data_IF_040127383036
#
_entry.id   IF_040127383036
#
_cell.length_a   1.000
_cell.length_b   1.000
_cell.length_c   1.000
_cell.angle_alpha   90.00
_cell.angle_beta   90.00
_cell.angle_gamma   90.00
#
_symmetry.space_group_name_H-M   'P 1'
#
loop_
_entity.id
_entity.type
_entity.pdbx_description
1 polymer ?
#
# COMPACT_ATOMS: atom_id res chain seq x y z
N UNK A 1 -3.25 2.01 -5.23
CA UNK A 1 -3.02 2.30 -4.10
C UNK A 1 -2.60 1.32 -2.97
N UNK A 2 -3.07 0.37 -3.13
CA UNK A 2 -2.97 -0.77 -1.88
C UNK A 2 -1.67 -1.55 -2.69
N UNK A 3 -1.38 -1.62 -3.80
CA UNK A 3 -0.11 -2.59 -4.15
C UNK A 3 0.73 -2.22 -4.59
N UNK A 4 0.97 -0.42 -4.03
CA UNK A 4 2.23 0.22 -3.83
C UNK A 4 2.44 0.37 -1.82
N UNK A 5 1.37 0.36 -1.14
CA UNK A 5 0.98 -0.09 -0.03
C UNK A 5 2.45 -1.26 0.57
N UNK A 6 2.26 -2.27 -0.62
CA UNK A 6 2.55 -3.75 -0.47
C UNK A 6 3.87 -3.63 -0.78
N UNK A 7 3.81 -3.20 -1.77
CA UNK A 7 5.52 -3.25 -2.50
C UNK A 7 6.01 -1.90 -0.90
N UNK A 8 6.08 -0.93 -0.07
CA UNK A 8 6.67 -0.62 0.40
C UNK A 8 6.70 -1.57 1.16
N UNK A 9 5.88 -2.01 1.89
CA UNK A 9 5.76 -3.06 3.22
C UNK A 9 7.01 -3.75 3.12
N UNK A 10 7.15 -4.47 2.07
CA UNK A 10 8.15 -5.71 1.83
C UNK A 10 9.72 -4.81 1.67
N UNK A 11 9.95 -3.43 2.09
CA UNK A 11 10.96 -2.87 1.99
C UNK A 11 11.62 -2.43 3.20
N UNK A 12 13.14 -2.96 2.97
CA UNK A 12 14.01 -2.16 4.09
C UNK A 12 13.85 -0.84 4.62
N UNK A 13 13.85 -0.23 5.50
CA UNK A 13 13.90 0.72 6.28
C UNK A 13 14.45 1.39 7.51
N UNK A 14 15.32 0.00 7.49
CA UNK A 14 16.78 0.19 8.44
C UNK A 14 17.53 1.35 9.11
N UNK A 15 18.09 2.04 7.65
CA UNK A 15 18.41 3.58 7.80
C UNK A 15 17.41 4.57 8.95
N UNK A 16 16.83 4.73 7.92
CA UNK A 16 15.88 5.61 8.84
C UNK A 16 15.30 5.22 9.70
N UNK A 17 15.23 3.73 10.41
CA UNK A 17 15.02 3.58 11.52
C UNK A 17 16.20 3.79 12.56
N UNK A 18 17.64 3.73 11.86
CA UNK A 18 18.72 4.07 12.95
C UNK A 18 19.15 5.69 12.79
N UNK A 19 17.96 6.10 12.27
CA UNK A 19 18.28 7.60 12.26
C UNK A 19 17.13 8.16 13.41
N UNK A 20 15.96 7.23 13.62
CA UNK A 20 15.07 7.66 14.76
C UNK A 20 13.80 8.32 14.08
N UNK A 21 13.62 7.85 12.42
CA UNK A 21 12.69 7.99 11.60
C UNK A 21 11.73 6.77 11.65
N UNK A 22 10.31 7.26 11.56
CA UNK A 22 9.15 6.37 11.35
C UNK A 22 9.53 5.99 9.90
N UNK A 23 9.37 4.21 9.63
CA UNK A 23 8.80 4.07 8.07
C UNK A 23 7.60 4.76 7.48
N UNK A 24 7.51 5.14 6.59
CA UNK A 24 6.95 5.81 5.84
C UNK A 24 6.64 5.47 4.53
N UNK A 25 5.16 5.73 4.24
CA UNK A 25 4.94 5.65 2.74
C UNK A 25 3.91 7.40 2.55
N UNK A 26 3.94 8.06 1.38
CA UNK A 26 3.34 9.32 1.41
C UNK A 26 2.60 9.18 0.14
N UNK A 27 1.55 9.19 -0.41
CA UNK A 27 0.58 9.48 -1.50
C UNK A 27 0.17 11.26 -1.65
N UNK A 28 0.53 11.62 -2.65
CA UNK A 28 0.07 13.06 -3.00
C UNK A 28 -0.49 13.11 -4.07
N UNK A 29 -1.62 13.10 -4.19
CA UNK A 29 -2.47 13.12 -5.49
C UNK A 29 -2.81 14.43 -5.44
N UNK A 30 -2.60 14.71 -7.38
CA UNK A 30 -2.65 16.07 -8.10
C UNK A 30 -4.16 15.42 -8.74
N UNK A 31 -4.55 16.75 -10.03
CA UNK A 31 -5.37 16.02 -10.84
C UNK A 31 -4.73 15.34 -12.23
N UNK A 32 -3.43 15.36 -12.39
CA UNK A 32 -2.64 15.15 -13.42
C UNK A 32 -2.03 13.96 -12.75
N UNK A 33 -1.48 14.13 -11.94
CA UNK A 33 -0.06 13.09 -11.02
C UNK A 33 -0.44 12.48 -9.85
N UNK A 34 0.00 11.37 -9.77
CA UNK A 34 -0.20 10.73 -8.23
C UNK A 34 2.04 11.05 -8.15
N UNK A 35 1.50 11.71 -7.11
CA UNK A 35 3.54 11.13 -6.48
C UNK A 35 3.31 10.38 -5.25
N UNK A 36 4.51 9.34 -4.87
CA UNK A 36 4.46 8.39 -3.94
C UNK A 36 5.87 8.40 -3.59
N UNK A 37 6.02 8.98 -2.05
CA UNK A 37 7.63 9.13 -1.28
C UNK A 37 7.62 8.01 -0.06
N UNK A 38 8.61 7.78 -0.24
CA UNK A 38 8.86 6.57 1.21
C UNK A 38 10.57 6.98 1.61
N UNK A 39 10.51 6.72 2.97
CA UNK A 39 11.93 6.87 3.08
C UNK A 39 12.73 5.20 3.49
N UNK A 40 12.58 4.50 2.49
CA UNK A 40 13.16 3.01 2.57
C UNK A 40 14.64 3.18 2.22
N UNK A 41 15.34 1.95 2.29
CA UNK A 41 16.59 2.32 2.27
C UNK A 41 17.18 2.97 0.37
N UNK A 42 16.29 2.56 -0.19
CA UNK A 42 16.29 3.12 -1.64
C UNK A 42 16.95 1.67 -2.89
N UNK A 43 16.87 2.12 -3.91
CA UNK A 43 16.89 0.48 -4.92
C UNK A 43 18.40 -0.02 -5.37
N UNK A 44 18.65 -1.55 -5.11
CA UNK A 44 19.18 -2.23 -5.68
C UNK A 44 19.59 -2.46 -7.02
N UNK A 45 20.56 -2.50 -8.23
CA UNK A 45 20.15 -3.20 -9.13
C UNK A 45 19.73 -4.34 -9.46
N UNK A 46 18.90 -5.45 -8.61
CA UNK A 46 18.21 -6.50 -8.65
C UNK A 46 17.08 -6.10 -8.08
N UNK A 47 16.46 -4.44 -8.07
CA UNK A 47 15.15 -4.11 -7.99
C UNK A 47 14.80 -3.67 -9.05
N UNK A 48 15.78 -2.83 -10.06
CA UNK A 48 15.43 -2.27 -10.95
C UNK A 48 15.26 -3.63 -12.17
N UNK A 49 16.30 -4.38 -12.01
CA UNK A 49 15.43 -6.20 -13.04
C UNK A 49 14.47 -6.44 -12.43
N UNK A 50 14.08 -6.60 -11.07
CA UNK A 50 13.00 -7.10 -11.27
C UNK A 50 11.37 -6.26 -11.34
N UNK A 51 12.04 -4.89 -11.66
CA UNK A 51 11.00 -3.89 -11.74
C UNK A 51 11.03 -4.46 -12.79
N UNK A 52 11.80 -4.36 -14.01
CA UNK A 52 11.82 -4.27 -15.56
C UNK A 52 11.51 -6.27 -16.17
N UNK A 53 11.23 -7.08 -15.29
CA UNK A 53 11.34 -8.06 -15.76
C UNK A 53 9.83 -8.67 -15.39
N UNK A 54 9.01 -7.83 -14.03
CA UNK A 54 7.48 -7.93 -14.03
C UNK A 54 6.43 -6.82 -14.99
N UNK A 55 7.73 -6.46 -15.59
CA UNK A 55 7.08 -5.60 -16.82
C UNK A 55 7.20 -6.86 -18.18
N UNK A 56 7.55 -7.89 -18.51
CA UNK A 56 7.96 -8.71 -19.23
C UNK A 56 6.54 -9.66 -19.10
N UNK A 57 5.75 -9.62 -20.58
CA UNK A 57 5.26 -10.25 -20.87
C UNK A 57 4.96 -12.07 -21.15
N UNK A 58 4.94 -12.74 -20.00
CA UNK A 58 4.76 -14.05 -20.29
C UNK A 58 3.44 -14.47 -21.13
N UNK A 59 3.04 -14.36 -21.98
CA UNK A 59 1.75 -14.22 -23.20
C UNK A 59 1.64 -16.28 -22.86
N UNK A 60 1.49 -16.86 -21.44
CA UNK A 60 1.50 -18.05 -21.34
C UNK A 60 0.44 -17.77 -20.31
N UNK A 61 -0.90 -18.62 -21.23
CA UNK A 61 -2.15 -18.82 -20.12
C UNK A 61 -2.46 -19.69 -19.19
N UNK A 62 -2.06 -19.51 -17.89
CA UNK A 62 -1.42 -20.18 -16.71
C UNK A 62 -2.65 -19.60 -15.53
N UNK A 63 -3.93 -19.93 -15.27
CA UNK A 63 -5.05 -20.23 -14.37
C UNK A 63 -4.14 -21.13 -13.32
N UNK A 64 -3.85 -20.14 -11.83
CA UNK A 64 -3.95 -20.45 -10.93
C UNK A 64 -2.63 -20.01 -10.38
N UNK A 65 -2.63 -19.73 -8.47
CA UNK A 65 -1.92 -18.59 -7.45
C UNK A 65 -2.04 -17.22 -7.80
N UNK A 66 -1.89 -16.28 -7.37
CA UNK A 66 -2.66 -16.23 -5.78
C UNK A 66 -1.86 -16.33 -4.71
N UNK A 67 -0.67 -15.23 -4.48
CA UNK A 67 0.52 -15.18 -3.37
C UNK A 67 1.55 -15.85 -4.39
N UNK A 68 2.47 -15.06 -3.96
CA UNK A 68 3.83 -15.25 -4.90
C UNK A 68 3.59 -14.88 -6.65
N UNK A 69 3.65 -13.61 -7.33
CA UNK A 69 4.33 -13.24 -8.22
C UNK A 69 3.94 -11.96 -9.00
N UNK A 70 4.71 -10.96 -8.93
CA UNK A 70 5.07 -10.05 -9.69
C UNK A 70 3.85 -9.40 -10.62
N UNK A 71 2.62 -9.40 -10.37
CA UNK A 71 1.85 -8.92 -11.02
C UNK A 71 1.76 -6.95 -10.58
N UNK A 72 1.75 -6.78 -9.78
CA UNK A 72 1.65 -5.65 -8.87
C UNK A 72 1.95 -3.74 -9.53
N UNK A 73 3.42 -4.44 -10.02
CA UNK A 73 3.85 -2.86 -10.71
C UNK A 73 2.89 -2.37 -11.83
N UNK A 74 3.03 -3.39 -12.77
CA UNK A 74 1.82 -3.23 -14.14
C UNK A 74 0.54 -2.52 -14.01
N UNK A 75 0.18 -2.91 -12.80
CA UNK A 75 -1.04 -2.22 -11.98
C UNK A 75 -1.20 -0.63 -13.09
N UNK A 76 0.04 0.00 -12.59
CA UNK A 76 -0.16 1.25 -12.35
C UNK A 76 -0.17 1.52 -13.74
N UNK A 77 0.01 1.41 -14.92
CA UNK A 77 -0.44 1.15 -16.24
C UNK A 77 -1.76 1.29 -16.40
N UNK A 78 -2.45 1.45 -15.65
CA UNK A 78 -4.00 0.89 -15.89
C UNK A 78 -4.33 2.61 -15.92
N UNK A 79 -3.63 3.38 -14.68
CA UNK A 79 -4.17 4.99 -14.50
C UNK A 79 -2.61 5.57 -15.14
N UNK A 80 -2.08 5.22 -15.20
CA UNK A 80 -0.42 6.63 -15.46
C UNK A 80 -0.10 5.88 -16.98
N UNK A 81 0.30 7.16 -18.05
CA UNK A 81 0.93 6.77 -19.36
C UNK A 81 2.48 7.26 -18.87
N UNK A 82 2.94 7.61 -17.91
CA UNK A 82 4.16 7.60 -17.94
C UNK A 82 4.23 7.39 -16.02
N UNK A 83 5.66 6.70 -15.36
CA UNK A 83 5.70 6.66 -14.52
C UNK A 83 7.38 6.54 -14.27
N UNK A 84 7.64 7.73 -13.44
CA UNK A 84 9.14 8.06 -12.97
C UNK A 84 8.93 7.61 -11.99
N UNK A 85 10.58 7.11 -11.25
CA UNK A 85 11.14 6.16 -10.65
C UNK A 85 12.45 7.10 -10.22
N UNK A 86 12.64 7.46 -8.90
CA UNK A 86 13.59 8.13 -8.29
C UNK A 86 13.76 7.32 -7.02
N UNK A 87 15.27 6.69 -7.05
CA UNK A 87 15.81 5.76 -6.34
C UNK A 87 17.30 5.63 -6.18
N UNK A 88 18.03 6.23 -5.61
CA UNK A 88 19.02 6.96 -5.55
C UNK A 88 19.77 5.37 -5.90
N UNK A 89 20.99 5.36 -6.35
CA UNK A 89 21.57 6.03 -7.53
C UNK A 89 20.82 5.95 -8.84
N UNK A 90 19.51 5.04 -9.15
CA UNK A 90 18.47 4.82 -10.05
C UNK A 90 16.90 6.41 -10.81
N UNK A 91 17.57 6.96 -11.69
CA UNK A 91 16.43 7.82 -12.00
C UNK A 91 16.09 7.50 -13.56
N UNK A 92 14.68 6.55 -13.54
CA UNK A 92 14.36 5.89 -14.95
C UNK A 92 13.10 6.72 -15.20
N UNK A 93 12.50 6.30 -15.89
CA UNK A 93 11.03 6.24 -16.40
C UNK A 93 10.36 5.25 -17.25
N UNK A 94 9.23 4.69 -17.08
CA UNK A 94 8.38 3.87 -18.18
C UNK A 94 7.38 4.59 -19.28
N UNK A 95 7.47 4.53 -20.14
CA UNK A 95 6.70 5.13 -20.66
C UNK A 95 5.75 4.40 -21.33
N UNK A 96 4.11 4.68 -20.79
CA UNK A 96 3.31 3.78 -21.91
C UNK A 96 2.19 4.24 -22.98
N UNK A 97 2.61 4.29 -24.41
CA UNK A 97 1.63 4.54 -25.46
C UNK A 97 0.49 3.77 -25.55
N UNK A 98 -0.73 4.46 -25.76
CA UNK A 98 -1.78 3.80 -25.48
C UNK A 98 -1.97 3.68 -26.99
N UNK A 99 -0.86 4.22 -28.21
CA UNK A 99 -1.33 4.10 -29.80
C UNK A 99 -2.01 2.56 -30.30
N UNK A 100 -2.92 2.69 -30.88
CA UNK A 100 -2.77 1.06 -31.54
C UNK A 100 -2.22 0.87 -32.39
N UNK A 101 -1.54 1.73 -33.05
CA UNK A 101 -0.60 1.65 -34.31
C UNK A 101 0.76 1.30 -33.91
N UNK A 102 1.23 1.61 -32.69
CA UNK A 102 2.55 1.85 -31.50
C UNK A 102 2.05 0.81 -30.40
N UNK A 103 1.65 -0.48 -30.30
CA UNK A 103 1.16 -1.44 -29.08
C UNK A 103 2.42 -1.81 -29.10
N UNK A 104 3.73 -1.70 -28.65
CA UNK A 104 4.60 -2.61 -29.08
C UNK A 104 5.02 -2.93 -27.52
N UNK A 105 3.73 -2.80 -26.22
CA UNK A 105 4.35 -3.35 -24.44
C UNK A 105 5.61 -3.05 -24.50
N UNK A 106 6.67 -2.51 -25.23
CA UNK A 106 8.30 -2.76 -24.65
C UNK A 106 8.40 -1.06 -23.84
N UNK A 107 7.82 -0.38 -23.84
CA UNK A 107 7.14 1.23 -23.21
C UNK A 107 7.03 0.67 -21.93
N UNK A 108 6.64 0.03 -21.28
CA UNK A 108 6.34 -0.47 -20.35
C UNK A 108 8.07 -1.81 -19.57
N UNK A 109 8.54 -2.30 -20.26
CA UNK A 109 9.71 -3.09 -20.07
C UNK A 109 10.89 -2.44 -19.77
N UNK A 110 11.08 -1.45 -20.90
CA UNK A 110 12.41 -0.72 -21.05
C UNK A 110 12.71 0.43 -20.15
N UNK A 111 13.33 0.66 -19.24
CA UNK A 111 13.00 2.03 -18.50
C UNK A 111 14.27 2.92 -19.12
N UNK A 112 13.59 4.38 -19.45
CA UNK A 112 14.18 4.88 -19.59
C UNK A 112 15.59 6.00 -18.77
N UNK A 113 16.50 5.81 -18.81
CA UNK A 113 17.40 6.79 -17.85
C UNK A 113 16.79 8.53 -17.82
N UNK A 114 16.89 8.76 -16.90
CA UNK A 114 16.09 10.44 -16.41
C UNK A 114 17.38 11.13 -16.14
N UNK A 115 17.25 12.15 -16.02
CA UNK A 115 17.95 12.90 -14.79
C UNK A 115 17.46 12.67 -13.60
N UNK A 116 18.45 13.03 -12.46
CA UNK A 116 18.33 12.76 -10.85
C UNK A 116 17.86 14.31 -10.77
N UNK A 117 16.65 14.39 -9.44
CA UNK A 117 16.24 15.19 -9.52
C UNK A 117 16.22 15.12 -7.71
N UNK A 118 16.69 16.57 -6.85
CA UNK A 118 16.61 16.17 -5.59
C UNK A 118 15.32 16.08 -5.32
N UNK A 119 15.26 15.22 -3.43
CA UNK A 119 14.15 14.24 -3.16
C UNK A 119 13.95 15.50 -2.11
N UNK A 120 12.89 15.82 -1.30
CA UNK A 120 12.40 16.26 -0.41
C UNK A 120 13.18 15.59 0.88
N UNK A 121 13.74 16.45 2.05
CA UNK A 121 14.06 15.47 3.23
C UNK A 121 13.53 14.58 3.62
N UNK A 122 13.92 13.29 4.22
CA UNK A 122 13.53 12.04 4.82
C UNK A 122 13.22 11.08 3.48
N UNK A 123 13.03 11.70 1.91
CA UNK A 123 12.71 10.57 0.88
C UNK A 123 13.63 10.22 -0.14
N UNK A 124 13.87 9.05 -0.03
CA UNK A 124 14.72 8.20 -0.24
C UNK A 124 13.89 7.62 -1.65
N UNK A 125 13.26 6.88 -1.93
CA UNK A 125 12.56 7.00 -2.83
C UNK A 125 11.47 7.69 -3.47
N UNK A 126 11.37 8.09 -4.94
CA UNK A 126 10.01 8.67 -4.92
C UNK A 126 9.13 8.05 -6.32
N UNK A 127 8.17 7.60 -6.34
CA UNK A 127 7.24 7.23 -7.97
C UNK A 127 6.76 8.86 -8.05
N UNK A 128 6.97 9.16 -9.60
CA UNK A 128 5.66 9.71 -9.51
C UNK A 128 4.29 9.34 -11.23
N UNK A 129 3.76 8.73 -10.98
CA UNK A 129 2.43 8.41 -11.68
C UNK A 129 1.88 9.76 -12.72
N UNK A 130 2.46 10.34 -14.20
CA UNK A 130 1.81 10.66 -14.59
C UNK A 130 0.24 10.37 -15.69
N UNK A 131 -0.64 11.20 -14.74
CA UNK A 131 -1.84 10.23 -15.19
C UNK A 131 -1.96 10.50 -16.56
N UNK A 132 -3.40 9.00 -17.14
CA UNK A 132 -3.81 9.69 -18.40
C UNK A 132 -4.85 10.59 -18.28
N UNK A 133 -5.90 10.52 -17.17
CA UNK A 133 -6.46 11.62 -17.54
C UNK A 133 -6.89 12.20 -15.89
N UNK A 134 -7.24 13.48 -16.29
CA UNK A 134 -7.52 14.14 -14.95
C UNK A 134 -8.93 14.04 -14.43
N UNK A 135 -9.68 13.43 -15.30
CA UNK A 135 -11.36 12.95 -14.96
C UNK A 135 -11.16 11.92 -14.23
N UNK A 136 -12.19 11.64 -12.90
CA UNK A 136 -12.19 10.88 -11.99
C UNK A 136 -10.94 11.17 -10.91
N UNK A 137 -10.52 12.59 -11.12
CA UNK A 137 -9.82 13.03 -9.69
C UNK A 137 -10.62 13.10 -8.53
N UNK A 138 -12.17 13.56 -8.52
CA UNK A 138 -13.19 13.42 -7.39
C UNK A 138 -13.04 11.89 -6.80
N UNK A 139 -13.37 11.31 -7.48
CA UNK A 139 -13.76 9.77 -7.26
C UNK A 139 -12.32 9.05 -6.42
N UNK A 140 -11.17 9.23 -7.19
CA UNK A 140 -10.29 9.13 -6.55
C UNK A 140 -9.63 9.53 -5.04
N UNK A 141 -9.75 10.46 -5.00
CA UNK A 141 -9.76 11.70 -3.48
C UNK A 141 -10.53 10.78 -2.70
N UNK A 142 -11.76 10.68 -3.02
CA UNK A 142 -12.97 9.76 -1.54
C UNK A 142 -12.43 8.38 -1.76
N UNK A 143 -12.12 7.67 -2.92
CA UNK A 143 -11.57 6.41 -2.33
C UNK A 143 -10.45 6.18 -1.68
N UNK A 144 -9.07 7.47 -1.74
CA UNK A 144 -8.39 7.02 -0.68
C UNK A 144 -8.88 7.85 0.45
N UNK A 145 -9.36 8.59 0.72
CA UNK A 145 -9.79 9.09 2.05
C UNK A 145 -10.48 8.28 2.33
N UNK A 146 -11.47 7.04 1.90
CA UNK A 146 -11.91 5.63 2.52
C UNK A 146 -10.56 4.62 2.99
N UNK A 147 -9.70 4.96 2.92
CA UNK A 147 -8.66 4.20 3.46
C UNK A 147 -9.24 3.35 5.01
N UNK A 148 -8.96 2.08 5.31
CA UNK A 148 -9.42 2.23 6.80
C UNK A 148 -8.21 2.12 7.96
N UNK A 149 -8.52 3.22 8.44
CA UNK A 149 -7.37 3.16 9.39
C UNK A 149 -6.94 2.22 10.29
N UNK A 150 -7.32 0.79 10.41
CA UNK A 150 -6.72 -0.32 11.06
C UNK A 150 -5.70 -0.92 10.05
N UNK A 151 -5.53 -0.46 8.90
CA UNK A 151 -4.72 -1.03 7.92
C UNK A 151 -3.41 -0.87 8.35
N UNK A 152 -2.68 0.01 9.30
CA UNK A 152 -1.48 0.02 9.97
C UNK A 152 -1.17 -0.80 11.22
N UNK A 153 -2.43 -1.90 11.39
CA UNK A 153 -2.35 -2.63 12.42
C UNK A 153 -2.01 -3.72 11.97
N UNK A 154 -1.86 -4.22 10.71
CA UNK A 154 -1.57 -5.34 10.00
C UNK A 154 -0.52 -5.64 9.45
N UNK A 155 0.70 -3.97 9.13
CA UNK A 155 1.28 -4.09 8.83
C UNK A 155 2.49 -4.27 9.65
N UNK A 156 3.69 -4.57 9.07
CA UNK A 156 5.10 -5.16 10.16
C UNK A 156 6.04 -4.08 9.47
N UNK A 157 6.09 -3.23 8.76
CA UNK A 157 7.17 -2.65 8.49
C UNK A 157 6.64 -0.90 8.37
N UNK A 158 5.76 -0.42 8.09
CA UNK A 158 5.02 0.76 7.79
C UNK A 158 4.85 1.07 8.84
N UNK A 159 4.62 2.49 9.60
CA UNK A 159 4.16 3.00 11.03
C UNK A 159 3.64 4.16 10.47
N UNK A 160 3.78 4.87 9.47
CA UNK A 160 2.79 5.85 8.75
C UNK A 160 2.44 5.64 7.29
N UNK A 161 1.51 5.83 7.30
CA UNK A 161 0.99 6.64 5.76
C UNK A 161 -0.09 7.79 5.91
N UNK A 162 0.60 8.69 4.88
CA UNK A 162 0.63 9.85 4.60
C UNK A 162 -0.56 10.42 3.14
N UNK A 163 -1.46 10.78 3.77
CA UNK A 163 -1.99 11.21 2.34
C UNK A 163 -2.76 12.51 1.95
N UNK A 164 -1.71 13.53 1.07
CA UNK A 164 -1.66 14.93 0.46
C UNK A 164 -2.74 14.60 -0.51
N UNK A 165 -3.69 15.75 -0.25
CA UNK A 165 -4.98 15.79 -1.48
C UNK A 165 -4.95 17.15 -1.68
N UNK A 166 -4.65 17.16 -3.09
CA UNK A 166 -4.74 18.96 -3.72
C UNK A 166 -5.64 18.97 -4.24
N UNK A 167 -7.00 19.96 -4.13
CA UNK A 167 -8.14 20.37 -4.75
C UNK A 167 -7.18 21.15 -5.94
N UNK A 168 -8.35 21.62 -6.94
CA UNK A 168 -7.85 22.36 -8.34
C UNK A 168 -8.11 24.32 -7.33
N UNK A 169 -8.45 23.97 -6.34
CA UNK A 169 -8.78 25.61 -5.85
C UNK A 169 -7.71 25.70 -5.20
N UNK A 170 -6.63 24.69 -4.81
CA UNK A 170 -5.26 25.10 -4.48
C UNK A 170 -5.29 25.14 -2.77
N UNK A 171 -6.30 24.58 -2.34
CA UNK A 171 -6.73 23.83 -1.05
C UNK A 171 -5.97 22.67 -0.82
N UNK A 172 -5.32 21.82 0.08
CA UNK A 172 -4.44 20.65 0.70
C UNK A 172 -5.60 20.07 1.97
N UNK A 173 -5.68 18.91 2.17
CA UNK A 173 -5.93 18.16 2.58
C UNK A 173 -5.34 16.80 3.17
N UNK A 174 -4.44 16.78 4.32
CA UNK A 174 -3.41 16.42 4.54
C UNK A 174 -4.19 14.84 5.78
N UNK A 175 -4.05 13.64 5.54
CA UNK A 175 -4.78 12.38 6.01
C UNK A 175 -3.07 11.60 6.97
N UNK A 176 -3.50 11.89 7.95
CA UNK A 176 -2.31 10.85 8.80
C UNK A 176 -2.70 9.85 9.25
N UNK A 177 -2.28 8.97 8.99
CA UNK A 177 -2.44 7.77 9.91
C UNK A 177 -1.06 7.18 10.69
N UNK A 178 -1.06 7.25 11.48
CA UNK A 178 0.35 6.36 12.65
C UNK A 178 -0.13 5.60 13.49
N UNK A 179 0.69 4.94 13.13
CA UNK A 179 0.37 3.22 14.74
C UNK A 179 1.70 3.12 15.36
N UNK A 180 1.05 3.20 17.03
CA UNK A 180 1.82 2.65 17.57
C UNK A 180 1.70 1.86 19.00
N UNK A 181 2.61 1.13 19.63
CA UNK A 181 2.18 0.10 20.38
C UNK A 181 2.54 0.39 21.76
N UNK A 182 1.76 0.77 22.69
CA UNK A 182 1.46 0.87 23.97
C UNK A 182 1.68 -0.46 24.65
N UNK A 183 2.85 -0.94 25.44
CA UNK A 183 3.34 -1.90 26.17
C UNK A 183 2.60 -2.12 27.18
N UNK A 184 2.45 -0.69 28.03
CA UNK A 184 2.70 -0.58 29.40
C UNK A 184 0.32 -1.00 29.48
N UNK A 185 -0.23 -0.78 28.76
CA UNK A 185 -1.48 -1.12 28.27
C UNK A 185 -1.93 -2.39 27.88
N UNK A 186 -0.70 -2.65 27.14
CA UNK A 186 -0.93 -4.03 26.10
C UNK A 186 -2.01 -4.09 25.22
N UNK A 187 -1.58 -2.22 24.62
CA UNK A 187 -2.85 -1.57 23.82
C UNK A 187 -1.98 -1.23 22.17
N UNK A 188 -2.75 -1.76 21.04
CA UNK A 188 -2.18 -1.10 19.42
C UNK A 188 -2.65 0.34 19.53
N UNK A 189 -2.58 1.37 18.87
CA UNK A 189 -2.98 2.10 18.95
C UNK A 189 -3.16 2.84 17.52
N UNK A 190 -4.14 3.28 16.93
CA UNK A 190 -3.78 4.05 15.25
C UNK A 190 -4.51 5.36 15.48
N UNK A 191 -3.74 6.27 15.46
CA UNK A 191 -4.01 7.94 15.48
C UNK A 191 -4.52 8.27 13.75
N UNK A 192 -5.69 8.63 13.76
CA UNK A 192 -5.49 9.64 12.26
C UNK A 192 -5.79 10.94 13.12
N UNK A 193 -4.79 11.70 12.26
CA UNK A 193 -5.33 13.63 12.00
C UNK A 193 -5.68 13.77 10.40
N UNK A 194 -6.66 14.70 10.37
CA UNK A 194 -7.07 15.53 8.96
C UNK A 194 -6.20 16.97 9.38
N UNK A 195 -5.89 17.70 8.70
CA UNK A 195 -5.62 18.46 8.71
C UNK A 195 -6.27 19.15 7.09
N UNK A 196 -6.40 20.26 7.35
CA UNK A 196 -7.22 21.51 6.16
C UNK A 196 -6.08 22.57 5.51
N UNK A 197 -5.24 22.61 5.09
CA UNK A 197 -4.26 23.83 4.40
C UNK A 197 -3.21 23.70 5.84
N UNK A 198 -2.86 22.81 6.43
CA UNK A 198 -1.93 23.06 7.86
C UNK A 198 -2.51 23.04 8.85
N UNK A 199 -3.45 23.41 9.06
CA UNK A 199 -4.20 23.51 10.50
C UNK A 199 -5.11 22.19 10.52
N UNK A 200 -4.82 21.68 11.68
CA UNK A 200 -5.30 20.50 12.37
C UNK A 200 -6.98 20.69 12.52
N UNK A 201 -7.86 19.93 11.21
CA UNK A 201 -9.04 20.50 11.78
C UNK A 201 -9.92 18.96 12.66
N UNK A 202 -9.29 17.81 12.44
CA UNK A 202 -10.13 16.49 13.08
C UNK A 202 -8.62 15.70 13.48
N UNK A 203 -8.98 15.41 14.57
CA UNK A 203 -8.29 14.03 15.37
C UNK A 203 -8.79 12.62 16.06
N UNK A 204 -8.17 11.88 15.51
CA UNK A 204 -9.07 10.34 16.15
C UNK A 204 -8.27 9.22 16.50
N UNK A 205 -7.89 8.90 18.03
CA UNK A 205 -7.43 7.91 18.27
C UNK A 205 -8.30 6.94 18.52
N UNK A 206 -7.76 5.66 18.01
CA UNK A 206 -8.55 4.12 17.85
C UNK A 206 -7.52 3.26 18.55
N UNK A 207 -8.05 2.50 19.21
CA UNK A 207 -7.71 1.44 20.86
C UNK A 207 -7.91 0.43 20.17
N UNK A 208 -7.32 -1.05 20.05
CA UNK A 208 -7.08 -2.11 20.00
C UNK A 208 -6.43 -3.19 20.85
N UNK A 209 -6.90 -4.32 21.04
CA UNK A 209 -6.18 -5.46 21.41
C UNK A 209 -6.15 -6.35 20.31
N UNK A 210 -4.53 -6.69 20.16
CA UNK A 210 -4.25 -7.43 18.79
C UNK A 210 -3.69 -8.38 19.41
N UNK A 211 -4.86 -9.95 19.11
CA UNK A 211 -3.66 -11.01 19.36
C UNK A 211 -3.03 -11.78 18.49
N UNK A 212 -2.02 -12.27 18.20
CA UNK A 212 -1.59 -13.09 16.68
C UNK A 212 -1.06 -13.88 17.56
N UNK A 213 -1.37 -15.53 16.38
CA UNK A 213 -0.96 -17.02 16.20
C UNK A 213 -0.95 -17.39 15.57
N UNK A 214 0.30 -18.44 14.92
CA UNK A 214 0.63 -19.32 13.77
C UNK A 214 -0.45 -20.29 14.36
N UNK A 215 -0.56 -20.55 13.09
CA UNK A 215 -1.64 -21.73 13.12
C UNK A 215 -0.80 -22.98 11.86
N UNK A 216 -0.73 -23.92 12.59
CA UNK A 216 0.48 -25.15 11.95
C UNK A 216 -0.61 -26.36 12.06
N UNK A 217 0.00 -27.15 10.93
CA UNK A 217 -0.50 -28.44 10.61
C UNK A 217 -2.08 -28.25 9.52
N UNK A 218 -1.84 -27.06 8.56
CA UNK A 218 -3.21 -26.84 7.67
C UNK A 218 -3.72 -28.23 7.04
N UNK A 219 -4.86 -27.94 6.62
CA UNK A 219 -5.34 -28.79 5.47
C UNK A 219 -4.38 -28.82 4.28
N UNK A 220 -4.41 -30.12 3.38
CA UNK A 220 -3.47 -29.64 2.09
C UNK A 220 -4.56 -28.93 1.37
N UNK A 221 -4.23 -27.82 0.80
CA UNK A 221 -4.95 -27.46 -0.29
C UNK A 221 -4.34 -27.07 -1.50
N UNK A 222 -4.86 -27.43 -3.15
CA UNK A 222 -4.48 -27.12 -3.92
C UNK A 222 -4.32 -25.56 -4.67
N UNK A 223 -4.47 -24.34 -3.71
CA UNK A 223 -4.02 -23.49 -4.16
C UNK A 223 -2.90 -22.90 -2.52
N UNK A 224 -2.82 -23.36 -1.55
CA UNK A 224 -1.38 -23.48 -1.06
C UNK A 224 -0.22 -24.80 -1.33
N UNK A 225 0.05 -25.13 -1.94
CA UNK A 225 1.06 -26.34 -2.24
C UNK A 225 2.23 -26.23 -1.25
N UNK A 226 2.69 -26.38 -0.48
CA UNK A 226 3.93 -26.57 0.45
C UNK A 226 3.65 -25.63 1.83
N UNK A 227 2.66 -25.08 1.96
CA UNK A 227 2.10 -24.12 2.86
C UNK A 227 1.31 -24.56 4.00
N UNK A 228 1.82 -25.14 5.13
CA UNK A 228 0.82 -25.98 6.17
C UNK A 228 0.75 -25.28 7.25
N UNK A 229 1.08 -23.83 7.48
CA UNK A 229 1.19 -22.49 8.58
C UNK A 229 0.50 -21.42 8.02
N UNK A 230 -0.02 -20.80 8.76
CA UNK A 230 -0.70 -19.69 8.48
C UNK A 230 -0.45 -18.70 9.89
N UNK A 231 -0.33 -16.99 10.13
CA UNK A 231 -0.24 -16.39 11.18
C UNK A 231 -2.07 -15.59 10.75
N UNK A 232 -2.64 -16.18 11.94
CA UNK A 232 -3.76 -15.21 12.40
C UNK A 232 -3.77 -14.08 12.90
N UNK A 233 -4.10 -12.88 13.10
CA UNK A 233 -4.23 -11.63 13.97
C UNK A 233 -5.56 -11.47 13.81
N UNK A 234 -6.27 -10.99 15.18
CA UNK A 234 -7.53 -10.73 15.43
C UNK A 234 -7.35 -9.28 16.00
N UNK A 235 -7.88 -8.11 16.22
CA UNK A 235 -7.64 -7.26 16.86
C UNK A 235 -9.35 -6.75 17.34
N UNK A 236 -9.73 -6.72 17.70
CA UNK A 236 -10.21 -6.22 18.92
C UNK A 236 -10.16 -4.81 19.33
N UNK A 237 -11.47 -3.81 19.01
CA UNK A 237 -11.50 -2.12 19.28
C UNK A 237 -11.75 -2.43 20.40
N UNK A 238 -11.60 -1.20 20.82
CA UNK A 238 -11.54 -1.20 22.59
C UNK A 238 -12.01 0.28 22.95
N UNK A 239 -12.43 1.06 24.27
CA UNK A 239 -12.38 2.10 24.23
C UNK A 239 -11.94 2.35 25.18
N UNK A 240 -11.80 3.67 26.16
CA UNK A 240 -10.35 4.15 27.08
C UNK A 240 -10.27 3.55 27.92
N UNK A 241 -11.84 2.74 28.73
CA UNK A 241 -11.42 1.84 29.72
C UNK A 241 -11.50 0.48 29.30
N UNK A 242 -10.72 -0.15 28.14
CA UNK A 242 -10.29 -1.50 27.34
C UNK A 242 -11.71 -2.05 27.46
N UNK A 243 -12.72 -1.60 27.59
CA UNK A 243 -13.89 -2.43 27.19
C UNK A 243 -14.13 -2.69 25.73
N UNK A 244 -14.42 -3.86 24.98
CA UNK A 244 -14.68 -3.79 23.89
C UNK A 244 -15.79 -2.93 22.77
N UNK A 245 -15.48 -2.44 22.10
CA UNK A 245 -16.40 -1.62 21.33
C UNK A 245 -16.87 -2.66 20.07
N UNK A 246 -18.69 -2.70 19.68
CA UNK A 246 -19.52 -3.39 19.04
C UNK A 246 -19.52 -2.26 17.86
N UNK A 247 -18.25 -2.31 17.15
CA UNK A 247 -18.62 -1.76 15.61
C UNK A 247 -18.69 -2.80 14.09
N UNK A 248 -19.17 -2.46 12.89
CA UNK A 248 -18.63 -3.37 12.10
C UNK A 248 -17.47 -2.95 11.71
N UNK A 249 -16.55 -4.59 11.47
CA UNK A 249 -14.78 -4.58 11.29
C UNK A 249 -14.77 -5.11 9.86
N UNK A 250 -13.65 -4.41 8.70
CA UNK A 250 -13.40 -5.07 8.19
C UNK A 250 -12.50 -6.29 7.93
N UNK A 251 -12.37 -7.01 7.12
CA UNK A 251 -11.78 -8.31 6.77
C UNK A 251 -10.45 -8.14 6.32
N UNK A 252 -9.68 -8.33 6.54
CA UNK A 252 -8.15 -8.32 5.65
C UNK A 252 -7.39 -9.41 5.41
N UNK A 253 -7.00 -9.23 4.44
CA UNK A 253 -5.90 -10.45 4.05
C UNK A 253 -4.44 -9.89 3.29
N UNK A 254 -3.88 -9.18 4.41
CA UNK A 254 -2.87 -8.21 3.99
C UNK A 254 -3.62 -6.68 3.59
N UNK A 255 -4.40 -6.47 3.16
CA UNK A 255 -5.13 -5.54 2.84
C UNK A 255 -6.39 -5.71 3.24
N UNK A 256 -7.17 -4.31 3.12
CA UNK A 256 -8.55 -4.67 3.48
C UNK A 256 -9.75 -5.29 2.08
N UNK A 257 -10.24 -5.99 2.65
CA UNK A 257 -11.22 -6.99 1.52
C UNK A 257 -12.64 -6.26 1.94
N UNK A 258 -13.43 -6.41 2.39
CA UNK A 258 -14.45 -6.11 2.91
C UNK A 258 -15.02 -6.27 4.13
N UNK A 259 -16.66 -5.51 4.84
CA UNK A 259 -16.79 -5.58 6.31
C UNK A 259 -18.01 -6.79 5.92
N UNK A 260 -17.95 -7.89 6.91
CA UNK A 260 -18.59 -8.93 6.71
C UNK A 260 -19.66 -9.22 8.19
N UNK A 261 -19.40 -8.31 8.86
CA UNK A 261 -20.80 -8.15 10.07
C UNK A 261 -19.62 -8.70 11.04
N UNK A 262 -18.40 -9.13 11.08
CA UNK A 262 -17.89 -9.48 12.46
C UNK A 262 -17.45 -8.25 13.08
N UNK A 263 -17.16 -8.29 14.44
CA UNK A 263 -16.98 -6.90 15.02
C UNK A 263 -15.99 -6.91 15.85
N UNK A 264 -14.94 -7.01 15.02
CA UNK A 264 -13.72 -7.56 15.38
C UNK A 264 -12.57 -7.40 13.90
N UNK A 265 -11.67 -7.10 14.00
CA UNK A 265 -10.83 -7.40 12.76
C UNK A 265 -9.66 -8.35 12.36
N UNK A 266 -10.21 -9.36 11.55
CA UNK A 266 -9.06 -10.42 11.35
C UNK A 266 -8.38 -10.04 10.49
N UNK A 267 -7.03 -10.33 10.11
CA UNK A 267 -6.41 -11.01 9.04
C UNK A 267 -5.38 -12.30 9.07
N UNK A 268 -5.89 -13.04 7.89
CA UNK A 268 -4.65 -13.72 7.76
C UNK A 268 -4.43 -14.01 5.93
N UNK A 269 -3.85 -15.12 5.65
CA UNK A 269 -3.21 -15.00 4.08
C UNK A 269 -4.63 -15.67 3.90
N UNK A 270 -5.82 -15.28 3.94
CA UNK A 270 -7.03 -16.08 3.27
C UNK A 270 -6.48 -16.36 1.52
N UNK A 271 -7.61 -17.08 1.36
CA UNK A 271 -6.97 -17.49 -0.36
C UNK A 271 -8.64 -16.61 -0.59
N UNK A 272 -7.81 -15.24 -1.52
CA UNK A 272 -8.91 -14.62 -2.10
C UNK A 272 -9.24 -14.71 -3.38
N UNK A 273 -10.72 -14.49 -3.81
CA UNK A 273 -11.19 -14.06 -5.24
C UNK A 273 -10.33 -13.30 -6.00
N UNK A 274 -10.04 -13.72 -7.48
CA UNK A 274 -9.53 -12.93 -8.86
C UNK A 274 -9.40 -11.07 -8.11
N UNK A 275 -10.63 -10.51 -7.77
CA UNK A 275 -10.77 -9.24 -7.68
C UNK A 275 -10.19 -8.78 -6.43
N UNK A 276 -9.39 -10.10 -5.56
CA UNK A 276 -9.40 -9.51 -4.21
C UNK A 276 -10.27 -8.68 -3.36
N UNK A 277 -11.47 -8.93 -3.75
CA UNK A 277 -12.45 -8.60 -2.90
C UNK A 277 -13.28 -9.10 -2.03
N UNK A 278 -13.05 -10.11 -2.28
CA UNK A 278 -13.76 -11.02 -1.13
C UNK A 278 -12.84 -12.11 -1.04
N UNK A 279 -13.64 -13.52 0.26
CA UNK A 279 -12.72 -14.56 0.33
C UNK A 279 -13.26 -15.64 -0.70
N UNK A 280 -11.97 -16.57 -0.89
CA UNK A 280 -12.84 -17.30 -1.96
C UNK A 280 -13.68 -18.66 -1.33
N UNK A 281 -14.46 -19.00 -1.51
CA UNK A 281 -15.25 -20.23 -0.61
C UNK A 281 -14.89 -21.54 -1.76
N UNK A 282 -14.33 -22.49 -0.87
CA UNK A 282 -14.34 -23.71 -1.52
C UNK A 282 -15.53 -24.35 -2.07
#
# INVERSE_FOLDING_TARGET
>A
MYELIQNAEDNSYEHAISEGQKPFLKFSLYPDRMVVDSNEYGFTEDDVKALCNANVSTKSDHQGYIGEKGIGFKSVFKIAKKVHIQSEPYPFSFVYSRDPDHEDGLGMVTPIQEEYRDLPENVQTRFTLTLLTQSGFEKRREDMKETPESLLLFLTTLRELRLMLHDPSGNVTEVIYSYQRDDSRELDIVLKEELFNGELDHERESLFRVAKRVITALPFDEKRRGIDEAAVVLAFPVNNSGNPTLEDQHVFAYLPLRRVGFKFLIQSDFVTQASREDVSHS
#
